data_IF_705971889445
#
_entry.id   IF_705971889445
#
_cell.length_a   1.000
_cell.length_b   1.000
_cell.length_c   1.000
_cell.angle_alpha   90.00
_cell.angle_beta   90.00
_cell.angle_gamma   90.00
#
_symmetry.space_group_name_H-M   'P 1'
#
loop_
_entity.id
_entity.type
_entity.pdbx_description
1 polymer ?
#
# COMPACT_ATOMS: atom_id res chain seq x y z
N UNK A 1 -63.42 54.72 -4.61
CA UNK A 1 -62.82 53.51 -3.95
C UNK A 1 -61.61 52.69 -4.73
N UNK A 2 -61.49 53.89 -5.86
CA UNK A 2 -60.03 52.95 -6.24
C UNK A 2 -58.54 53.27 -6.10
N UNK A 3 -58.78 54.48 -4.95
CA UNK A 3 -57.38 54.29 -4.60
C UNK A 3 -55.96 53.30 -3.80
N UNK A 4 -57.27 52.72 -3.11
CA UNK A 4 -57.00 51.53 -2.08
C UNK A 4 -56.20 50.10 -3.11
N UNK A 5 -57.11 49.54 -4.18
CA UNK A 5 -56.94 48.22 -4.81
C UNK A 5 -55.19 48.76 -5.39
N UNK A 6 -54.76 49.97 -5.79
CA UNK A 6 -53.60 49.98 -6.81
C UNK A 6 -52.78 50.00 -5.85
N UNK A 7 -52.39 50.51 -4.43
CA UNK A 7 -51.36 50.61 -3.52
C UNK A 7 -51.72 49.17 -2.98
N UNK A 8 -52.16 48.51 -3.17
CA UNK A 8 -52.42 47.25 -2.46
C UNK A 8 -51.75 46.22 -3.54
N UNK A 9 -52.06 46.09 -4.94
CA UNK A 9 -51.33 45.84 -6.01
C UNK A 9 -50.17 45.57 -5.85
N UNK A 10 -49.46 47.06 -5.88
CA UNK A 10 -48.07 47.24 -5.56
C UNK A 10 -46.76 47.12 -4.76
N UNK A 11 -48.09 47.06 -3.17
CA UNK A 11 -47.19 46.24 -2.36
C UNK A 11 -46.95 44.50 -2.26
N UNK A 12 -48.15 44.37 -2.65
CA UNK A 12 -47.54 42.29 -3.52
C UNK A 12 -46.95 42.06 -4.43
N UNK A 13 -46.46 43.21 -5.57
CA UNK A 13 -45.48 42.71 -6.56
C UNK A 13 -44.37 43.16 -5.70
N UNK A 14 -44.05 44.10 -5.41
CA UNK A 14 -42.69 44.18 -4.39
C UNK A 14 -42.57 43.15 -3.16
N UNK A 15 -43.47 42.58 -2.84
CA UNK A 15 -42.85 41.11 -2.18
C UNK A 15 -42.78 40.17 -2.52
N UNK A 16 -43.08 40.05 -3.87
CA UNK A 16 -42.71 39.13 -5.02
C UNK A 16 -41.41 38.66 -5.39
N UNK A 17 -41.41 40.86 -5.84
CA UNK A 17 -39.63 40.26 -6.51
C UNK A 17 -38.71 39.84 -5.41
N UNK A 18 -38.94 40.98 -4.01
CA UNK A 18 -38.09 40.19 -3.04
C UNK A 18 -37.73 39.25 -2.76
N UNK A 19 -39.01 38.28 -2.92
CA UNK A 19 -39.03 36.70 -2.28
C UNK A 19 -38.09 35.82 -3.31
N UNK A 20 -38.44 36.12 -4.84
CA UNK A 20 -37.60 35.66 -6.02
C UNK A 20 -36.32 35.94 -5.89
N UNK A 21 -35.98 37.58 -5.40
CA UNK A 21 -34.37 37.46 -5.10
C UNK A 21 -33.81 36.52 -4.02
N UNK A 22 -34.37 36.67 -2.87
CA UNK A 22 -34.20 35.67 -1.82
C UNK A 22 -33.87 34.75 -2.31
N UNK A 23 -34.69 33.96 -2.87
CA UNK A 23 -34.94 31.99 -3.65
C UNK A 23 -33.53 31.99 -4.50
N UNK A 24 -33.49 33.04 -5.02
CA UNK A 24 -32.25 33.30 -6.04
C UNK A 24 -30.46 33.20 -5.73
N UNK A 25 -30.89 33.83 -4.40
CA UNK A 25 -29.52 34.14 -3.66
C UNK A 25 -28.78 33.12 -2.90
N UNK A 26 -30.22 31.96 -2.43
CA UNK A 26 -29.72 30.85 -1.59
C UNK A 26 -29.70 29.87 -2.48
N UNK A 27 -29.82 29.80 -3.86
CA UNK A 27 -29.63 28.75 -5.19
C UNK A 27 -28.11 29.48 -5.62
N UNK A 28 -27.80 30.23 -6.04
CA UNK A 28 -26.30 30.95 -6.08
C UNK A 28 -25.46 30.49 -5.22
N UNK A 29 -26.01 30.39 -3.65
CA UNK A 29 -25.17 30.46 -2.80
C UNK A 29 -24.37 28.96 -2.15
N UNK A 30 -25.43 28.39 -2.84
CA UNK A 30 -25.10 26.29 -2.72
C UNK A 30 -24.78 26.41 -3.81
N UNK A 31 -24.49 26.96 -5.29
CA UNK A 31 -24.11 26.55 -6.80
C UNK A 31 -21.91 27.18 -5.99
N UNK A 32 -22.10 28.32 -5.44
CA UNK A 32 -21.09 28.36 -5.07
C UNK A 32 -20.33 27.77 -4.28
N UNK A 33 -20.87 27.39 -3.14
CA UNK A 33 -20.73 26.35 -2.15
C UNK A 33 -19.94 24.73 -2.96
N UNK A 34 -20.94 24.35 -4.46
CA UNK A 34 -20.07 23.54 -5.13
C UNK A 34 -19.54 23.55 -6.09
N UNK A 35 -19.15 24.75 -6.44
CA UNK A 35 -17.75 24.61 -7.00
C UNK A 35 -16.54 24.67 -6.15
N UNK A 36 -16.94 25.47 -5.18
CA UNK A 36 -15.64 25.61 -4.34
C UNK A 36 -15.35 24.13 -3.92
N UNK A 37 -16.37 23.60 -3.64
CA UNK A 37 -16.16 22.38 -3.03
C UNK A 37 -15.31 21.45 -4.13
N UNK A 38 -15.93 21.16 -5.31
CA UNK A 38 -15.37 20.61 -6.45
C UNK A 38 -13.63 21.15 -7.14
N UNK A 39 -13.41 22.34 -6.74
CA UNK A 39 -12.23 23.06 -7.00
C UNK A 39 -11.49 22.65 -5.93
N UNK A 40 -12.00 22.72 -4.77
CA UNK A 40 -10.65 21.81 -3.45
C UNK A 40 -10.51 20.34 -3.61
N UNK A 41 -11.73 19.69 -3.71
CA UNK A 41 -11.42 18.21 -4.47
C UNK A 41 -10.27 17.86 -5.78
N UNK A 42 -10.43 18.74 -6.44
CA UNK A 42 -9.21 18.77 -7.71
C UNK A 42 -7.84 19.12 -7.35
N UNK A 43 -7.69 19.73 -6.33
CA UNK A 43 -6.77 20.68 -6.01
C UNK A 43 -5.76 19.73 -4.83
N UNK A 44 -6.60 19.01 -4.32
CA UNK A 44 -6.31 17.71 -3.40
C UNK A 44 -5.97 16.63 -4.28
N UNK A 45 -6.26 16.34 -5.40
CA UNK A 45 -6.23 14.83 -6.40
C UNK A 45 -4.92 15.42 -6.66
N UNK A 46 -4.80 16.86 -7.20
CA UNK A 46 -3.55 17.43 -7.81
C UNK A 46 -2.25 17.01 -7.01
N UNK A 47 -1.99 17.72 -5.97
CA UNK A 47 -0.97 17.34 -4.63
C UNK A 47 -0.93 15.84 -4.54
N UNK A 48 -1.74 15.01 -4.18
CA UNK A 48 -1.84 13.53 -4.02
C UNK A 48 -0.93 13.22 -5.07
N UNK A 49 -1.67 13.24 -6.11
CA UNK A 49 -0.72 12.50 -7.57
C UNK A 49 1.05 12.85 -7.76
N UNK A 50 1.14 14.51 -7.03
CA UNK A 50 2.20 15.20 -7.08
C UNK A 50 3.06 14.40 -5.91
N UNK A 51 2.62 14.21 -4.76
CA UNK A 51 3.33 13.55 -3.51
C UNK A 51 2.95 11.57 -4.24
N UNK A 52 2.50 11.53 -5.08
CA UNK A 52 2.87 9.73 -5.43
C UNK A 52 4.14 9.55 -6.57
N UNK A 53 4.40 10.66 -7.39
CA UNK A 53 5.82 11.24 -8.08
C UNK A 53 6.76 11.31 -7.07
N UNK A 54 7.32 12.03 -6.44
CA UNK A 54 8.11 12.43 -5.52
C UNK A 54 8.35 11.34 -4.59
N UNK A 55 7.19 10.34 -4.21
CA UNK A 55 7.76 9.04 -3.00
C UNK A 55 8.37 7.92 -4.20
N UNK A 56 7.36 7.86 -5.59
CA UNK A 56 8.17 7.06 -6.38
C UNK A 56 9.70 7.24 -6.67
N UNK A 57 9.93 8.56 -7.31
CA UNK A 57 11.28 8.87 -7.40
C UNK A 57 11.97 8.79 -6.78
N UNK A 58 11.80 8.98 -5.11
CA UNK A 58 12.53 8.76 -3.94
C UNK A 58 12.58 7.21 -3.53
N UNK A 59 11.64 6.20 -3.63
CA UNK A 59 12.19 4.93 -3.47
C UNK A 59 13.17 4.57 -4.33
N UNK A 60 13.00 4.69 -5.77
CA UNK A 60 13.58 4.50 -6.69
C UNK A 60 15.12 4.78 -6.29
N UNK A 61 15.33 6.16 -6.21
CA UNK A 61 16.61 6.26 -6.14
C UNK A 61 16.83 5.36 -4.68
N UNK A 62 16.85 5.28 -3.33
CA UNK A 62 17.28 4.76 -2.70
C UNK A 62 17.42 3.17 -3.31
N UNK A 63 16.95 2.24 -3.58
CA UNK A 63 17.09 0.99 -4.57
C UNK A 63 18.13 1.48 -5.91
N UNK A 64 18.32 2.02 -6.29
CA UNK A 64 19.48 2.50 -7.33
C UNK A 64 20.86 2.52 -6.32
N UNK A 65 20.68 3.52 -5.49
CA UNK A 65 21.62 3.49 -4.36
C UNK A 65 22.47 2.60 -3.64
N UNK A 66 21.76 1.49 -3.39
CA UNK A 66 22.17 -0.09 -3.11
C UNK A 66 22.41 -0.94 -3.51
N UNK A 67 21.77 -0.66 -5.02
CA UNK A 67 22.26 -1.95 -6.02
C UNK A 67 23.53 -1.16 -6.72
N UNK A 68 23.63 0.04 -6.75
CA UNK A 68 25.07 0.50 -6.94
C UNK A 68 26.21 0.05 -6.09
N UNK A 69 25.56 -0.09 -5.02
CA UNK A 69 26.77 -0.60 -3.82
C UNK A 69 27.41 -1.22 -3.88
N UNK A 70 26.33 -2.44 -3.63
CA UNK A 70 26.40 -4.28 -4.05
C UNK A 70 27.28 -4.16 -4.77
N UNK A 71 26.57 -3.53 -6.37
CA UNK A 71 28.17 -3.94 -7.69
C UNK A 71 29.51 -3.34 -7.48
N UNK A 72 29.41 -2.13 -7.10
CA UNK A 72 30.46 -1.80 -6.65
C UNK A 72 31.53 -2.76 -5.87
N UNK A 73 30.58 -3.44 -4.69
CA UNK A 73 31.29 -4.47 -4.02
C UNK A 73 31.81 -5.28 -5.07
N UNK A 74 31.31 -6.16 -5.57
CA UNK A 74 31.13 -7.54 -6.42
C UNK A 74 32.07 -6.85 -7.26
N UNK A 75 32.42 -5.44 -8.20
CA UNK A 75 33.38 -5.90 -8.99
C UNK A 75 34.78 -5.42 -8.00
N UNK A 76 34.73 -4.86 -7.15
CA UNK A 76 35.79 -4.93 -6.70
C UNK A 76 36.83 -6.43 -5.95
N UNK A 77 35.56 -6.95 -5.49
CA UNK A 77 35.86 -8.32 -4.86
C UNK A 77 36.37 -9.46 -6.44
N UNK A 78 35.83 -8.94 -7.15
CA UNK A 78 35.97 -10.01 -8.32
C UNK A 78 37.91 -9.24 -9.17
N UNK A 79 38.02 -7.94 -8.84
CA UNK A 79 39.30 -7.38 -9.60
C UNK A 79 40.63 -7.83 -8.46
N UNK A 80 39.98 -8.01 -7.41
CA UNK A 80 41.14 -8.47 -6.33
C UNK A 80 41.20 -10.13 -6.52
N UNK A 81 40.16 -10.85 -6.72
CA UNK A 81 39.94 -12.23 -7.17
C UNK A 81 41.22 -12.92 -8.74
N UNK A 82 40.23 -11.92 -9.57
CA UNK A 82 41.47 -12.27 -11.18
C UNK A 82 42.49 -11.56 -11.16
N UNK A 83 43.01 -10.37 -9.81
CA UNK A 83 44.34 -10.35 -9.65
C UNK A 83 45.39 -11.58 -8.54
N UNK A 84 44.68 -11.62 -7.98
CA UNK A 84 45.32 -12.93 -7.42
C UNK A 84 45.30 -14.29 -8.69
N UNK A 85 44.33 -14.77 -9.14
CA UNK A 85 44.26 -15.76 -10.23
C UNK A 85 45.71 -15.83 -11.14
N UNK A 86 45.83 -14.56 -11.98
CA UNK A 86 46.94 -14.40 -12.52
C UNK A 86 48.20 -14.25 -11.85
N UNK A 87 48.40 -13.94 -10.89
CA UNK A 87 49.62 -13.65 -10.05
C UNK A 87 49.91 -15.35 -9.31
N UNK A 88 48.98 -16.11 -8.99
CA UNK A 88 48.92 -17.54 -8.47
C UNK A 88 49.68 -18.06 -10.12
N UNK A 89 49.07 -17.98 -11.04
CA UNK A 89 48.91 -18.93 -12.48
C UNK A 89 50.79 -18.34 -13.29
N UNK A 90 50.97 -17.05 -12.94
CA UNK A 90 52.43 -16.59 -13.57
C UNK A 90 53.36 -17.48 -12.38
N UNK A 91 53.35 -17.52 -11.40
CA UNK A 91 54.09 -17.65 -10.34
C UNK A 91 54.44 -19.80 -9.68
N UNK A 92 53.07 -19.99 -10.71
CA UNK A 92 53.15 -21.59 -10.46
C UNK A 92 53.00 -22.35 -11.98
N UNK A 93 53.77 -21.55 -12.72
CA UNK A 93 53.78 -21.94 -13.82
C UNK A 93 55.04 -22.96 -14.01
N UNK A 94 54.94 -24.06 -14.16
CA UNK A 94 55.84 -24.69 -14.45
C UNK A 94 57.18 -24.32 -15.21
N UNK A 95 57.06 -23.77 -16.31
CA UNK A 95 57.36 -22.56 -16.99
C UNK A 95 58.38 -21.56 -16.32
N UNK A 96 58.50 -21.49 -15.52
CA UNK A 96 58.58 -19.97 -14.43
C UNK A 96 59.64 -20.70 -13.60
N UNK A 97 59.24 -22.06 -12.69
CA UNK A 97 60.09 -22.66 -12.02
C UNK A 97 60.77 -23.22 -12.36
N UNK A 98 60.74 -23.83 -13.75
CA UNK A 98 62.06 -24.24 -14.62
C UNK A 98 62.86 -23.50 -15.53
N UNK A 99 62.29 -22.04 -15.64
CA UNK A 99 63.62 -21.55 -16.06
C UNK A 99 64.65 -21.08 -14.99
N UNK A 100 63.87 -20.60 -13.34
CA UNK A 100 64.64 -20.02 -12.81
C UNK A 100 65.93 -21.36 -11.88
N UNK A 101 64.78 -22.53 -12.06
CA UNK A 101 65.97 -23.44 -12.02
C UNK A 101 66.95 -23.78 -13.08
N UNK A 102 66.53 -23.60 -14.65
CA UNK A 102 67.97 -23.85 -15.55
C UNK A 102 68.87 -22.83 -15.30
N UNK A 103 68.25 -21.24 -14.81
CA UNK A 103 69.15 -20.22 -14.86
C UNK A 103 69.88 -20.26 -14.26
N UNK A 104 69.34 -20.81 -12.84
CA UNK A 104 70.43 -21.36 -11.51
C UNK A 104 71.59 -22.23 -12.17
N UNK A 105 71.06 -23.41 -12.46
CA UNK A 105 71.79 -24.50 -13.36
C UNK A 105 72.96 -23.86 -13.92
N UNK A 106 72.74 -23.26 -14.86
CA UNK A 106 74.05 -22.26 -16.12
C UNK A 106 74.51 -21.48 -15.74
N UNK A 107 74.23 -20.33 -14.57
CA UNK A 107 75.04 -19.84 -13.94
C UNK A 107 75.92 -20.37 -12.85
N UNK A 108 75.41 -21.44 -12.01
CA UNK A 108 76.57 -22.71 -11.43
C UNK A 108 77.12 -23.31 -12.40
N UNK A 109 77.00 -23.73 -13.76
CA UNK A 109 77.84 -24.71 -14.01
C UNK A 109 78.77 -23.20 -14.88
N UNK A 110 78.60 -22.43 -15.04
CA UNK A 110 79.38 -20.91 -15.90
C UNK A 110 80.19 -20.41 -14.70
N UNK A 111 79.74 -20.28 -13.52
CA UNK A 111 80.94 -20.03 -12.25
C UNK A 111 82.25 -21.54 -12.21
N UNK A 112 81.53 -22.32 -12.56
CA UNK A 112 82.64 -23.25 -11.99
C UNK A 112 83.24 -24.01 -13.02
N UNK A 113 82.71 -23.65 -14.37
CA UNK A 113 83.74 -23.57 -15.50
C UNK A 113 84.48 -22.09 -15.46
N UNK A 114 84.25 -21.08 -15.18
CA UNK A 114 84.92 -19.92 -15.24
C UNK A 114 86.19 -20.40 -14.13
N UNK A 115 85.91 -20.47 -12.69
CA UNK A 115 87.01 -21.71 -11.83
C UNK A 115 87.77 -22.49 -12.31
N UNK A 116 87.10 -23.90 -13.18
CA UNK A 116 87.91 -24.21 -13.29
C UNK A 116 89.24 -24.46 -14.26
N UNK A 117 88.45 -23.31 -15.54
CA UNK A 117 89.19 -22.24 -16.29
C UNK A 117 90.33 -21.71 -15.39
N UNK A 118 90.39 -21.11 -14.67
CA UNK A 118 91.12 -20.48 -14.06
C UNK A 118 91.83 -21.54 -12.96
N UNK A 119 91.70 -22.46 -12.32
CA UNK A 119 92.39 -23.71 -11.75
C UNK A 119 93.49 -24.79 -12.92
N UNK A 120 92.74 -24.34 -14.12
CA UNK A 120 93.36 -25.15 -15.59
C UNK A 120 94.77 -23.61 -15.49
N UNK A 121 94.46 -22.24 -15.72
CA UNK A 121 95.35 -21.59 -16.05
C UNK A 121 96.21 -21.24 -15.27
N UNK A 122 95.90 -20.99 -13.96
CA UNK A 122 97.10 -21.23 -12.84
C UNK A 122 97.87 -22.03 -12.90
N UNK A 123 97.64 -23.80 -13.71
CA UNK A 123 98.34 -24.66 -13.26
C UNK A 123 99.00 -24.53 -14.64
N UNK A 124 99.22 -23.76 -15.98
CA UNK A 124 99.42 -23.63 -17.00
C UNK A 124 100.41 -22.06 -16.82
N UNK A 125 100.06 -21.19 -16.13
CA UNK A 125 100.69 -20.37 -16.02
C UNK A 125 101.78 -20.21 -14.79
N UNK A 126 102.50 -21.38 -14.26
CA UNK A 126 103.26 -21.68 -14.02
C UNK A 126 104.58 -22.18 -14.56
N UNK A 127 104.32 -22.63 -15.67
CA UNK A 127 105.16 -23.27 -16.82
C UNK A 127 105.67 -22.45 -18.30
N UNK A 128 104.84 -21.50 -18.39
CA UNK A 128 105.48 -20.25 -19.39
C UNK A 128 105.55 -19.30 -19.44
N UNK A 129 106.68 -18.80 -19.70
CA UNK A 129 107.12 -17.31 -20.00
C UNK A 129 107.34 -17.35 -21.56
N UNK A 130 106.09 -17.17 -22.39
CA UNK A 130 106.00 -16.82 -23.84
C UNK A 130 104.54 -15.85 -24.32
N UNK A 131 105.01 -15.22 -25.07
CA UNK A 131 104.21 -14.20 -25.80
C UNK A 131 103.08 -14.10 -26.05
N UNK A 132 102.57 -13.21 -26.93
CA UNK A 132 101.32 -12.63 -27.62
C UNK A 132 99.92 -12.36 -27.25
N UNK A 133 99.41 -11.38 -26.33
CA UNK A 133 98.34 -11.12 -26.78
C UNK A 133 97.87 -10.46 -27.87
N UNK A 134 96.81 -10.66 -28.45
CA UNK A 134 95.90 -10.06 -29.36
C UNK A 134 94.71 -10.71 -30.06
N UNK A 135 94.04 -11.50 -29.03
CA UNK A 135 92.94 -12.07 -29.14
C UNK A 135 91.83 -12.15 -28.11
N UNK A 136 91.78 -11.20 -26.82
CA UNK A 136 91.56 -11.49 -25.65
C UNK A 136 90.57 -10.26 -25.31
N UNK A 137 90.89 -9.19 -25.57
CA UNK A 137 90.82 -7.72 -25.28
C UNK A 137 89.21 -7.38 -25.27
N UNK A 138 88.99 -7.61 -26.74
CA UNK A 138 87.61 -7.15 -27.25
C UNK A 138 86.29 -8.10 -26.24
N UNK A 139 86.07 -8.98 -25.94
CA UNK A 139 85.13 -9.66 -25.51
C UNK A 139 85.19 -9.52 -23.87
N UNK A 140 86.65 -9.38 -23.21
CA UNK A 140 86.44 -8.92 -21.65
C UNK A 140 86.23 -7.53 -21.07
N UNK A 141 86.46 -6.95 -22.35
CA UNK A 141 85.89 -5.13 -22.37
C UNK A 141 84.28 -4.84 -22.35
N UNK A 142 83.96 -5.50 -23.49
CA UNK A 142 82.54 -5.40 -23.91
C UNK A 142 81.66 -5.90 -22.59
N UNK A 143 81.79 -7.23 -22.01
CA UNK A 143 81.59 -8.06 -21.02
C UNK A 143 81.22 -7.14 -19.43
N UNK A 144 82.52 -6.41 -19.08
CA UNK A 144 82.69 -5.43 -17.96
C UNK A 144 81.72 -3.95 -18.10
N UNK A 145 81.73 -3.50 -19.89
CA UNK A 145 80.90 -2.25 -19.56
C UNK A 145 79.29 -2.89 -19.11
N UNK A 146 78.89 -4.22 -20.22
CA UNK A 146 77.72 -4.90 -20.26
C UNK A 146 77.14 -4.79 -18.83
N UNK A 147 78.63 -5.24 -17.66
CA UNK A 147 78.19 -5.80 -16.18
C UNK A 147 77.87 -4.35 -15.35
N UNK A 148 78.80 -3.39 -15.70
CA UNK A 148 78.55 -1.78 -15.19
C UNK A 148 77.29 -1.02 -15.47
N UNK A 149 76.79 -1.58 -16.56
CA UNK A 149 75.89 -0.62 -17.35
C UNK A 149 74.56 -1.49 -16.80
N UNK A 150 74.53 -2.91 -16.40
CA UNK A 150 73.36 -3.50 -15.98
C UNK A 150 73.75 -3.39 -14.52
N UNK A 151 74.30 -3.28 -13.56
CA UNK A 151 74.04 -2.32 -12.29
C UNK A 151 74.15 -0.95 -12.15
N UNK A 152 74.13 -0.19 -13.13
CA UNK A 152 73.68 1.08 -13.46
C UNK A 152 71.66 1.07 -13.52
N UNK A 153 71.55 0.03 -14.84
CA UNK A 153 70.30 -0.04 -15.08
C UNK A 153 69.67 -0.56 -13.43
N UNK A 154 70.12 -1.34 -12.50
CA UNK A 154 69.26 -2.03 -11.47
C UNK A 154 69.25 -1.10 -10.23
N UNK A 155 70.39 -0.23 -10.23
CA UNK A 155 70.48 0.68 -9.07
C UNK A 155 69.39 1.62 -9.33
N UNK A 156 69.26 2.38 -10.83
CA UNK A 156 68.28 3.34 -11.72
C UNK A 156 66.76 2.53 -10.97
N UNK A 157 66.41 1.38 -11.26
CA UNK A 157 65.27 1.07 -11.21
C UNK A 157 64.83 0.76 -9.53
N UNK A 158 66.02 0.70 -8.99
CA UNK A 158 65.71 0.37 -7.53
C UNK A 158 65.23 2.15 -6.91
N UNK A 159 65.91 2.91 -7.14
CA UNK A 159 65.23 4.30 -7.00
C UNK A 159 64.08 4.49 -7.81
N UNK A 160 63.62 4.55 -8.54
CA UNK A 160 62.51 4.40 -9.10
C UNK A 160 61.74 3.34 -8.18
N UNK A 161 61.27 2.42 -7.60
CA UNK A 161 60.85 1.84 -7.25
C UNK A 161 60.45 1.98 -5.52
N UNK A 162 61.46 2.45 -5.10
CA UNK A 162 61.85 3.35 -3.99
C UNK A 162 60.53 4.65 -4.20
N UNK A 163 60.96 5.64 -4.91
CA UNK A 163 60.31 6.80 -4.93
C UNK A 163 58.53 6.40 -5.04
N UNK A 164 58.36 5.60 -6.26
CA UNK A 164 56.61 5.10 -6.09
C UNK A 164 56.26 4.17 -4.93
N UNK A 165 57.43 3.44 -4.26
CA UNK A 165 57.08 3.19 -3.10
C UNK A 165 56.13 4.33 -1.79
N UNK A 166 57.19 4.93 -1.88
CA UNK A 166 57.17 6.27 -1.24
C UNK A 166 55.86 7.03 -1.60
N UNK A 167 55.75 7.44 -2.49
CA UNK A 167 54.51 7.79 -3.30
C UNK A 167 53.00 7.35 -3.03
N UNK A 168 53.04 5.58 -2.75
CA UNK A 168 52.12 5.00 -2.71
C UNK A 168 51.82 5.56 -1.15
N UNK A 169 53.10 4.80 -0.14
CA UNK A 169 52.96 5.12 1.38
C UNK A 169 51.93 6.41 1.70
N UNK A 170 53.01 7.74 1.30
CA UNK A 170 52.32 8.82 1.10
C UNK A 170 50.78 9.27 1.35
N UNK A 171 50.51 8.78 -0.22
CA UNK A 171 48.69 8.67 -0.76
C UNK A 171 47.97 7.66 0.76
N UNK A 172 48.81 6.60 0.78
CA UNK A 172 47.81 5.35 1.63
C UNK A 172 47.53 6.55 3.55
N UNK A 173 48.77 7.41 3.32
CA UNK A 173 48.93 7.94 4.89
C UNK A 173 48.11 8.83 4.73
N UNK A 174 48.09 10.12 3.88
CA UNK A 174 47.22 11.43 3.48
C UNK A 174 45.40 10.60 3.68
N UNK A 175 45.21 9.57 3.09
CA UNK A 175 43.78 9.18 2.78
C UNK A 175 42.99 8.45 4.35
N UNK A 176 43.91 7.83 5.16
CA UNK A 176 43.89 7.39 6.49
C UNK A 176 43.34 8.30 7.19
N UNK A 177 44.59 9.37 7.22
CA UNK A 177 44.51 10.64 8.16
C UNK A 177 43.40 11.55 7.59
N UNK A 178 42.87 11.82 6.72
CA UNK A 178 41.82 12.28 6.10
C UNK A 178 40.32 11.65 6.81
N UNK A 179 40.40 10.33 6.19
CA UNK A 179 39.22 9.31 6.87
C UNK A 179 39.03 9.52 8.46
N UNK A 180 39.96 9.60 9.25
CA UNK A 180 39.94 9.33 10.57
C UNK A 180 39.52 11.09 11.18
N UNK A 181 39.71 12.30 10.45
CA UNK A 181 39.41 13.40 11.00
C UNK A 181 38.04 13.62 10.54
N UNK A 182 37.34 12.95 9.51
CA UNK A 182 35.93 12.88 9.03
C UNK A 182 35.03 11.80 9.53
N UNK A 183 35.57 10.67 9.86
CA UNK A 183 35.17 9.95 11.24
C UNK A 183 34.64 10.77 12.43
N UNK A 184 35.86 11.47 13.00
CA UNK A 184 35.88 12.08 14.15
C UNK A 184 34.65 13.08 13.94
N UNK A 185 34.41 14.17 13.02
CA UNK A 185 33.65 14.87 13.20
C UNK A 185 32.19 14.83 13.18
N UNK A 186 32.18 13.83 11.95
CA UNK A 186 30.58 12.86 12.02
C UNK A 186 30.21 12.46 13.25
N UNK A 187 31.32 11.70 13.96
CA UNK A 187 30.76 11.32 15.64
C UNK A 187 30.10 12.42 16.16
N UNK A 188 30.75 13.20 16.60
CA UNK A 188 30.62 14.85 16.98
C UNK A 188 29.70 15.77 16.68
N UNK A 189 29.38 15.76 15.29
CA UNK A 189 28.21 16.34 15.00
C UNK A 189 27.13 15.12 14.97
N UNK A 190 26.89 14.11 14.99
CA UNK A 190 25.61 13.20 15.39
C UNK A 190 25.88 13.76 16.93
N UNK A 191 26.39 13.16 17.94
CA UNK A 191 26.65 13.21 19.05
C UNK A 191 25.22 14.86 19.93
N UNK A 192 26.23 15.97 18.81
CA UNK A 192 25.66 17.48 19.32
C UNK A 192 24.14 17.75 18.75
N UNK A 193 23.81 16.65 17.46
CA UNK A 193 22.76 16.88 16.87
C UNK A 193 21.80 16.18 17.65
N UNK A 194 21.86 14.92 18.61
CA UNK A 194 21.35 14.26 19.04
C UNK A 194 21.00 15.11 20.46
N UNK A 195 22.14 15.31 21.04
CA UNK A 195 21.66 16.72 22.56
C UNK A 195 20.83 17.64 21.97
N UNK A 196 21.00 18.46 20.96
CA UNK A 196 20.22 19.35 20.52
C UNK A 196 18.81 18.89 20.24
N UNK A 197 18.22 17.77 19.79
CA UNK A 197 16.96 17.51 18.89
C UNK A 197 16.32 16.88 20.76
N UNK A 198 16.77 16.17 21.66
CA UNK A 198 16.27 16.11 23.02
C UNK A 198 16.15 17.62 23.36
N UNK A 199 17.11 18.83 23.72
CA UNK A 199 16.64 19.44 23.75
C UNK A 199 15.79 20.49 23.45
N UNK A 200 15.38 20.54 22.23
CA UNK A 200 14.67 21.05 21.21
C UNK A 200 12.58 20.27 21.95
N UNK A 201 13.15 18.83 21.73
CA UNK A 201 11.92 18.10 21.92
C UNK A 201 11.05 18.55 23.63
N UNK A 202 12.27 18.77 24.78
CA UNK A 202 11.94 18.59 25.90
C UNK A 202 11.41 20.17 26.42
N UNK A 203 12.15 21.31 25.71
CA UNK A 203 11.69 22.60 25.54
C UNK A 203 9.75 22.24 24.64
N UNK A 204 9.90 22.01 23.67
CA UNK A 204 8.39 21.96 23.08
C UNK A 204 7.57 21.46 24.41
N UNK A 205 7.85 20.12 25.01
CA UNK A 205 6.88 19.39 25.84
C UNK A 205 6.67 20.19 27.22
N UNK A 206 7.58 21.29 27.36
CA UNK A 206 7.35 22.20 28.97
C UNK A 206 6.64 23.15 28.28
N UNK A 207 6.44 23.44 27.20
CA UNK A 207 5.83 25.25 26.81
C UNK A 207 4.85 24.69 26.43
N UNK A 208 4.04 23.42 25.82
CA UNK A 208 2.91 22.59 25.90
C UNK A 208 2.33 22.65 26.81
N UNK A 209 3.19 21.86 28.14
CA UNK A 209 2.47 21.43 28.93
C UNK A 209 1.01 21.71 29.57
N UNK A 210 0.96 23.16 29.73
CA UNK A 210 -0.35 23.87 30.46
C UNK A 210 -1.65 23.61 29.05
N UNK A 211 -1.05 23.43 27.72
CA UNK A 211 -2.32 23.89 26.98
C UNK A 211 -2.45 22.50 26.74
N UNK A 212 -1.82 21.23 27.23
CA UNK A 212 -2.45 19.41 26.94
C UNK A 212 -3.08 19.64 28.29
N UNK A 213 -2.76 20.44 29.74
CA UNK A 213 -3.21 20.13 30.84
C UNK A 213 -4.99 20.30 30.65
N UNK A 214 -5.15 21.82 29.82
CA UNK A 214 -6.23 22.32 29.35
C UNK A 214 -7.21 21.60 28.73
N UNK A 215 -6.52 20.98 27.75
CA UNK A 215 -7.62 19.78 26.57
C UNK A 215 -7.61 18.84 27.13
N UNK A 216 -6.72 18.20 28.34
CA UNK A 216 -7.22 16.90 29.05
C UNK A 216 -8.85 17.31 29.70
N UNK A 217 -8.46 18.49 30.14
CA UNK A 217 -9.91 18.89 31.47
C UNK A 217 -11.19 19.05 30.64
N UNK A 218 -10.24 20.11 29.08
CA UNK A 218 -11.98 19.95 28.61
C UNK A 218 -12.10 18.84 28.05
N UNK A 219 -11.72 17.59 27.69
CA UNK A 219 -12.36 15.86 26.84
C UNK A 219 -12.57 15.59 28.03
N UNK A 220 -12.17 15.47 29.25
CA UNK A 220 -12.66 15.16 30.75
C UNK A 220 -14.29 15.58 30.91
N UNK A 221 -14.27 17.18 30.66
CA UNK A 221 -15.47 17.92 31.18
C UNK A 221 -16.71 17.06 30.12
N UNK A 222 -16.30 17.05 28.49
CA UNK A 222 -16.90 16.73 27.36
C UNK A 222 -17.52 15.46 27.52
N UNK A 223 -16.79 14.33 28.42
CA UNK A 223 -16.70 13.20 28.52
C UNK A 223 -17.92 13.08 29.82
N UNK A 224 -17.58 13.73 30.65
CA UNK A 224 -18.93 13.41 31.74
C UNK A 224 -20.05 14.34 31.52
N UNK A 225 -19.80 14.59 30.51
CA UNK A 225 -21.52 15.49 30.08
C UNK A 225 -21.84 14.83 28.92
N UNK A 226 -21.29 13.20 28.71
CA UNK A 226 -22.17 12.28 27.51
C UNK A 226 -23.15 11.88 28.69
N UNK A 227 -24.43 12.49 28.70
CA UNK A 227 -25.58 11.71 28.55
C UNK A 227 -25.70 10.58 28.25
N UNK A 228 -26.11 9.68 28.62
CA UNK A 228 -26.69 8.19 27.91
C UNK A 228 -27.41 8.29 26.84
N UNK A 229 -28.68 9.04 27.09
CA UNK A 229 -29.46 9.59 26.09
C UNK A 229 -29.03 10.18 24.64
N UNK A 230 -27.50 10.57 24.77
CA UNK A 230 -27.13 11.52 23.65
C UNK A 230 -26.17 10.11 23.16
N UNK A 231 -26.04 9.09 23.03
CA UNK A 231 -25.35 7.93 22.63
C UNK A 231 -25.80 6.98 21.38
N UNK A 232 -25.50 7.64 20.47
CA UNK A 232 -26.21 7.08 19.15
C UNK A 232 -27.04 6.45 19.42
N UNK A 233 -26.80 4.60 20.07
CA UNK A 233 -27.52 3.57 20.35
C UNK A 233 -28.78 4.29 20.98
N UNK A 234 -28.69 4.88 22.26
CA UNK A 234 -30.23 5.49 22.62
C UNK A 234 -30.75 6.27 22.18
N UNK A 235 -30.10 7.21 21.13
CA UNK A 235 -30.86 7.97 20.38
C UNK A 235 -31.66 7.08 18.77
N UNK A 236 -30.73 6.29 18.62
CA UNK A 236 -31.47 5.04 17.62
C UNK A 236 -32.88 4.29 18.12
N UNK A 237 -32.85 3.83 19.48
CA UNK A 237 -33.86 3.39 20.11
C UNK A 237 -34.60 4.54 20.36
N UNK A 238 -35.21 5.52 20.49
CA UNK A 238 -35.40 6.44 20.88
C UNK A 238 -36.34 7.31 19.43
N UNK A 239 -35.57 7.07 18.11
CA UNK A 239 -35.96 7.55 16.85
C UNK A 239 -36.90 5.91 16.79
N UNK A 240 -36.26 4.79 16.88
CA UNK A 240 -37.05 3.85 16.21
C UNK A 240 -38.92 3.55 16.66
N UNK A 241 -38.59 3.94 18.34
CA UNK A 241 -40.38 4.06 18.88
C UNK A 241 -40.97 5.04 17.93
N UNK A 242 -40.26 6.25 17.30
CA UNK A 242 -41.34 6.91 17.21
C UNK A 242 -41.43 6.87 15.36
N UNK A 243 -40.71 5.57 15.19
CA UNK A 243 -40.50 5.94 13.54
C UNK A 243 -41.52 5.80 12.74
N UNK A 244 -42.55 4.87 13.45
CA UNK A 244 -44.09 4.67 12.77
C UNK A 244 -45.16 5.54 12.83
N UNK A 245 -44.78 6.64 13.72
CA UNK A 245 -45.77 7.70 14.23
C UNK A 245 -45.24 9.04 13.48
N UNK A 246 -43.98 9.33 13.20
CA UNK A 246 -43.06 9.95 11.81
C UNK A 246 -44.24 10.65 10.72
N UNK A 247 -44.63 12.09 10.38
CA UNK A 247 -45.80 12.25 9.74
C UNK A 247 -44.87 12.70 8.33
N UNK A 248 -43.20 13.00 8.52
CA UNK A 248 -42.55 13.15 7.25
C UNK A 248 -41.45 11.86 6.56
N UNK A 249 -41.79 11.66 5.55
CA UNK A 249 -41.14 10.54 4.88
C UNK A 249 -40.05 11.05 4.47
N UNK A 250 -39.42 12.03 4.51
CA UNK A 250 -37.77 12.49 4.70
C UNK A 250 -37.06 12.17 6.15
N UNK A 251 -37.74 12.49 7.40
CA UNK A 251 -37.75 12.48 8.79
C UNK A 251 -37.75 10.50 9.04
N UNK A 252 -38.52 9.78 8.18
CA UNK A 252 -38.53 8.48 8.15
C UNK A 252 -37.26 7.59 7.17
N UNK A 253 -36.84 8.26 6.47
CA UNK A 253 -35.83 7.99 5.68
C UNK A 253 -34.53 8.29 6.09
N UNK A 254 -34.25 9.32 6.60
CA UNK A 254 -32.74 9.68 7.73
C UNK A 254 -32.46 8.67 8.90
N UNK A 255 -33.89 8.55 8.90
CA UNK A 255 -33.76 7.90 10.65
C UNK A 255 -33.21 6.01 9.92
N UNK A 256 -34.34 5.77 9.33
CA UNK A 256 -33.77 4.42 8.40
C UNK A 256 -31.90 4.20 7.91
N UNK A 257 -32.06 5.04 7.05
CA UNK A 257 -30.08 5.46 6.58
C UNK A 257 -29.41 5.30 7.83
N UNK A 258 -30.22 6.08 9.36
CA UNK A 258 -29.09 5.79 10.28
C UNK A 258 -28.84 4.46 10.80
N UNK A 259 -30.18 3.98 10.74
CA UNK A 259 -30.69 2.49 11.61
C UNK A 259 -29.78 1.31 10.59
N UNK A 260 -29.49 1.88 9.07
CA UNK A 260 -28.57 0.65 8.39
C UNK A 260 -27.52 1.17 8.36
N UNK A 261 -26.89 2.07 8.26
CA UNK A 261 -25.71 2.40 8.51
C UNK A 261 -24.78 2.46 10.29
N UNK A 262 -25.74 2.10 10.94
CA UNK A 262 -25.24 1.77 12.46
C UNK A 262 -24.95 0.51 12.95
N UNK A 263 -25.85 -0.28 12.31
CA UNK A 263 -26.44 -1.79 12.33
C UNK A 263 -25.21 -2.39 11.24
N UNK A 264 -24.53 -1.97 10.90
CA UNK A 264 -23.58 -2.44 9.60
C UNK A 264 -22.47 -2.66 10.25
N UNK A 265 -21.87 -2.14 11.18
CA UNK A 265 -20.71 -2.06 11.83
C UNK A 265 -20.50 -2.16 13.15
N UNK A 266 -21.73 -3.13 13.93
CA UNK A 266 -21.93 -3.03 15.51
C UNK A 266 -22.92 -4.08 15.66
N UNK A 267 -22.31 -5.63 16.21
CA UNK A 267 -23.38 -6.89 16.45
C UNK A 267 -24.35 -5.85 17.76
N UNK A 268 -23.58 -5.44 19.09
CA UNK A 268 -24.14 -4.73 19.81
C UNK A 268 -25.30 -3.85 19.51
N UNK A 269 -25.13 -2.91 18.81
CA UNK A 269 -25.91 -2.26 18.17
C UNK A 269 -27.50 -3.29 17.79
N UNK A 270 -27.03 -4.41 16.83
CA UNK A 270 -27.97 -5.10 16.25
C UNK A 270 -28.83 -5.28 17.73
N UNK A 271 -28.05 -6.34 18.64
CA UNK A 271 -28.77 -6.83 19.78
C UNK A 271 -29.46 -6.25 20.53
N UNK A 272 -29.34 -5.14 21.05
CA UNK A 272 -30.23 -3.95 21.68
C UNK A 272 -31.27 -3.41 21.17
N UNK A 273 -31.03 -3.02 19.45
CA UNK A 273 -32.52 -2.63 18.90
C UNK A 273 -33.39 -3.63 18.90
N UNK A 274 -32.58 -5.26 18.47
CA UNK A 274 -33.80 -6.30 18.55
C UNK A 274 -34.69 -6.19 19.66
N UNK A 275 -33.73 -6.45 20.70
CA UNK A 275 -34.30 -6.37 22.31
C UNK A 275 -35.52 -4.97 22.39
N UNK A 276 -35.20 -3.88 21.37
CA UNK A 276 -36.16 -2.39 21.31
C UNK A 276 -36.86 -2.85 20.77
N UNK A 277 -37.46 -4.26 19.91
CA UNK A 277 -38.51 -4.42 18.53
C UNK A 277 -38.56 -3.93 18.03
N UNK A 278 -36.99 -3.52 16.96
CA UNK A 278 -36.80 -3.36 16.03
C UNK A 278 -37.13 -4.29 14.82
N UNK A 279 -37.07 -5.15 14.94
CA UNK A 279 -37.63 -6.17 14.16
C UNK A 279 -38.96 -5.92 13.51
N UNK A 280 -40.25 -5.84 14.56
CA UNK A 280 -41.81 -5.52 14.33
C UNK A 280 -41.60 -4.43 13.52
N UNK A 281 -41.24 -3.59 13.93
CA UNK A 281 -41.13 -1.87 13.56
C UNK A 281 -40.87 -1.96 12.49
N UNK A 282 -39.59 -2.75 11.72
CA UNK A 282 -39.24 -2.60 10.27
C UNK A 282 -40.27 -3.27 9.54
N UNK A 283 -40.66 -4.61 9.82
CA UNK A 283 -41.63 -5.10 9.22
C UNK A 283 -42.64 -4.50 9.09
N UNK A 284 -43.40 -3.48 9.76
CA UNK A 284 -44.45 -2.91 10.01
C UNK A 284 -44.38 -1.59 8.95
N UNK A 285 -43.56 -0.71 9.23
CA UNK A 285 -42.87 -0.56 7.90
C UNK A 285 -42.95 -0.46 6.37
N UNK A 286 -42.01 -1.59 6.18
CA UNK A 286 -41.71 -2.85 4.93
C UNK A 286 -43.17 -2.88 4.43
N UNK A 287 -44.62 -3.17 5.13
CA UNK A 287 -45.57 -3.43 4.89
C UNK A 287 -46.53 -2.81 4.72
N UNK A 288 -46.15 -1.02 4.70
CA UNK A 288 -47.11 0.18 4.80
C UNK A 288 -46.30 1.46 3.72
N UNK A 289 -45.35 0.60 3.41
CA UNK A 289 -44.43 2.06 2.51
C UNK A 289 -45.41 1.58 0.77
N UNK A 290 -45.42 2.47 -0.09
CA UNK A 290 -45.81 2.47 -1.07
C UNK A 290 -44.82 2.54 -2.17
N UNK A 291 -45.54 3.04 -3.60
CA UNK A 291 -44.29 2.69 -4.47
C UNK A 291 -43.69 3.80 -4.84
N UNK A 292 -43.76 5.00 -3.98
CA UNK A 292 -43.09 6.21 -4.54
C UNK A 292 -41.37 6.14 -4.26
N UNK A 293 -41.06 6.88 -5.14
CA UNK A 293 -39.30 7.05 -5.00
C UNK A 293 -38.70 7.03 -3.34
N UNK A 294 -39.14 7.84 -2.47
CA UNK A 294 -39.08 8.12 -1.46
C UNK A 294 -39.30 6.94 -0.76
N UNK A 295 -40.21 6.23 -0.87
CA UNK A 295 -40.78 5.13 -0.06
C UNK A 295 -39.97 3.94 -0.64
N UNK A 296 -39.56 3.91 -2.05
CA UNK A 296 -38.58 2.45 -2.01
C UNK A 296 -37.09 2.77 -1.84
N UNK A 297 -36.75 4.00 -1.45
CA UNK A 297 -35.64 3.75 -0.92
C UNK A 297 -35.68 3.92 0.93
N UNK A 298 -36.82 4.30 1.64
CA UNK A 298 -36.95 3.65 3.06
C UNK A 298 -37.14 1.99 2.83
N UNK A 299 -37.62 1.59 2.10
CA UNK A 299 -37.63 -0.07 2.05
C UNK A 299 -36.47 -0.36 1.84
N UNK A 300 -35.75 -0.20 0.64
CA UNK A 300 -34.36 -0.54 0.86
C UNK A 300 -33.36 -0.24 2.28
N UNK A 301 -33.33 0.70 2.92
CA UNK A 301 -32.84 1.21 3.92
C UNK A 301 -33.34 0.11 4.85
N UNK A 302 -34.68 -0.12 5.24
CA UNK A 302 -35.54 -1.43 6.22
C UNK A 302 -34.78 -2.60 5.68
N UNK A 303 -34.86 -3.18 4.72
CA UNK A 303 -34.38 -4.46 4.13
C UNK A 303 -33.14 -4.12 4.63
N UNK A 304 -32.53 -3.30 4.18
CA UNK A 304 -30.74 -3.69 4.41
C UNK A 304 -30.35 -3.81 6.26
N UNK A 305 -31.06 -2.97 7.02
CA UNK A 305 -31.26 -3.09 8.34
C UNK A 305 -30.99 -4.68 8.85
N UNK A 306 -32.73 -5.13 8.32
CA UNK A 306 -32.98 -6.65 8.49
C UNK A 306 -31.41 -7.40 8.31
N UNK A 307 -31.31 -7.12 7.35
CA UNK A 307 -30.21 -8.36 6.14
C UNK A 307 -28.67 -7.93 7.60
N UNK A 308 -28.94 -7.07 7.72
CA UNK A 308 -27.64 -6.52 9.06
C UNK A 308 -27.89 -7.03 10.08
N UNK A 309 -28.96 -7.37 10.58
CA UNK A 309 -29.47 -8.02 12.08
C UNK A 309 -29.53 -10.03 11.20
N UNK A 310 -30.01 -10.06 10.29
CA UNK A 310 -29.87 -11.76 9.98
C UNK A 310 -28.25 -11.99 9.49
N UNK A 311 -27.24 -11.12 9.59
CA UNK A 311 -26.01 -11.77 9.90
C UNK A 311 -25.73 -12.45 10.64
N UNK A 312 -26.28 -12.66 12.18
CA UNK A 312 -26.14 -13.17 12.93
C UNK A 312 -26.72 -14.53 13.51
N UNK A 313 -26.68 -15.32 13.74
CA UNK A 313 -27.48 -16.44 13.70
C UNK A 313 -28.45 -16.61 14.76
N UNK A 314 -27.87 -15.95 16.22
CA UNK A 314 -29.05 -15.89 16.92
C UNK A 314 -30.08 -14.46 17.18
N UNK A 315 -29.75 -13.61 16.17
CA UNK A 315 -31.12 -12.69 16.21
C UNK A 315 -31.85 -12.99 14.29
N UNK A 316 -31.10 -14.07 13.88
CA UNK A 316 -31.76 -14.83 12.43
C UNK A 316 -32.91 -15.68 13.53
N UNK A 317 -32.87 -16.44 14.32
CA UNK A 317 -34.19 -17.12 15.30
C UNK A 317 -34.72 -16.32 15.39
N UNK A 318 -34.60 -14.89 16.29
CA UNK A 318 -36.07 -13.90 16.63
C UNK A 318 -36.33 -13.21 15.26
N UNK A 319 -35.52 -12.80 14.01
CA UNK A 319 -36.53 -12.81 12.61
C UNK A 319 -37.34 -13.83 12.54
N UNK A 320 -36.73 -14.96 12.63
CA UNK A 320 -37.95 -16.32 12.13
C UNK A 320 -39.29 -16.52 12.73
N UNK A 321 -38.87 -15.90 14.17
CA UNK A 321 -39.77 -16.16 14.98
C UNK A 321 -41.07 -15.21 15.07
N UNK A 322 -40.56 -13.92 14.83
CA UNK A 322 -41.18 -12.76 14.45
C UNK A 322 -42.39 -12.85 13.89
N UNK A 323 -43.44 -12.79 14.15
CA UNK A 323 -44.60 -12.77 13.49
C UNK A 323 -44.92 -12.39 11.56
N UNK A 324 -44.86 -12.88 10.61
CA UNK A 324 -45.07 -12.56 9.86
C UNK A 324 -44.00 -12.20 9.15
N UNK A 325 -42.90 -11.92 9.78
CA UNK A 325 -41.34 -11.71 9.07
C UNK A 325 -41.49 -12.55 7.59
N UNK A 326 -41.75 -13.62 7.83
CA UNK A 326 -41.01 -14.66 6.52
C UNK A 326 -41.88 -14.41 5.18
N UNK A 327 -43.20 -13.99 5.81
CA UNK A 327 -44.16 -13.75 4.50
C UNK A 327 -44.24 -12.57 4.17
N UNK A 328 -43.27 -11.44 4.56
CA UNK A 328 -43.24 -9.67 4.29
C UNK A 328 -42.15 -10.02 3.56
N UNK A 329 -40.86 -10.70 4.00
CA UNK A 329 -40.10 -10.56 3.21
C UNK A 329 -39.89 -11.58 2.06
N UNK A 330 -40.46 -12.69 1.82
CA UNK A 330 -40.67 -13.30 0.68
C UNK A 330 -41.48 -12.77 -0.15
N UNK A 331 -42.71 -12.06 0.34
CA UNK A 331 -43.05 -10.90 -0.64
C UNK A 331 -42.73 -9.70 -1.43
N UNK A 332 -41.91 -8.92 -0.27
CA UNK A 332 -41.18 -8.28 -1.21
C UNK A 332 -39.79 -8.69 -2.09
N UNK A 333 -39.20 -9.89 -1.37
CA UNK A 333 -38.36 -10.60 -2.76
C UNK A 333 -39.24 -10.63 -4.22
N UNK A 334 -40.19 -11.17 -4.30
CA UNK A 334 -41.41 -11.75 -5.29
C UNK A 334 -41.76 -10.40 -5.99
N UNK A 335 -41.74 -9.23 -5.32
CA UNK A 335 -42.53 -8.10 -5.73
C UNK A 335 -41.40 -7.04 -6.59
N UNK A 336 -39.92 -6.77 -5.70
CA UNK A 336 -38.64 -5.93 -6.12
C UNK A 336 -38.18 -6.80 -7.64
N UNK A 337 -37.87 -5.72 -8.62
CA UNK A 337 -36.76 -5.87 -9.33
C UNK A 337 -35.63 -5.76 -9.22
N UNK A 338 -35.13 -4.29 -8.67
CA UNK A 338 -34.16 -3.77 -8.06
C UNK A 338 -33.10 -4.02 -6.87
N UNK A 339 -32.41 -3.02 -6.39
CA UNK A 339 -31.86 -4.17 -5.38
C UNK A 339 -32.18 -4.15 -4.20
N UNK A 340 -33.71 -3.71 -3.78
CA UNK A 340 -34.76 -4.40 -3.21
C UNK A 340 -34.32 -6.05 -2.64
N UNK A 341 -34.66 -6.73 -4.31
CA UNK A 341 -34.83 -8.03 -4.61
C UNK A 341 -33.43 -8.35 -4.27
N UNK A 342 -32.47 -8.33 -4.68
CA UNK A 342 -31.31 -8.98 -3.77
C UNK A 342 -31.03 -8.85 -2.30
N UNK A 343 -31.16 -7.72 -2.11
CA UNK A 343 -31.21 -7.47 -0.13
C UNK A 343 -32.43 -8.79 0.43
N UNK A 344 -33.28 -8.69 -0.55
CA UNK A 344 -34.30 -9.61 0.17
C UNK A 344 -34.13 -11.10 0.50
N UNK A 345 -33.36 -11.30 -1.29
CA UNK A 345 -33.13 -12.71 -1.80
C UNK A 345 -31.64 -12.80 -0.41
N UNK A 346 -30.95 -12.06 0.12
CA UNK A 346 -29.57 -12.78 1.10
C UNK A 346 -30.08 -12.69 2.57
N UNK A 347 -31.35 -12.27 3.21
CA UNK A 347 -32.35 -12.69 4.35
C UNK A 347 -32.78 -13.86 4.10
N UNK A 348 -33.26 -13.87 3.18
CA UNK A 348 -34.11 -15.30 2.41
C UNK A 348 -32.81 -16.39 2.89
N UNK A 349 -32.07 -16.17 2.01
CA UNK A 349 -30.82 -16.96 2.03
C UNK A 349 -30.18 -17.31 3.48
N UNK A 350 -30.21 -16.50 4.76
CA UNK A 350 -29.56 -16.57 5.90
C UNK A 350 -30.49 -17.33 6.59
N UNK A 351 -32.06 -17.15 6.47
CA UNK A 351 -33.58 -18.43 6.95
C UNK A 351 -33.34 -19.54 6.08
N UNK A 352 -32.87 -19.75 5.27
CA UNK A 352 -32.79 -21.27 4.77
C UNK A 352 -31.66 -22.24 5.49
N UNK A 353 -30.83 -21.41 5.90
CA UNK A 353 -29.74 -21.79 6.45
C UNK A 353 -30.45 -22.77 7.81
N UNK A 354 -31.23 -22.46 8.61
CA UNK A 354 -32.09 -22.47 9.89
C UNK A 354 -33.63 -23.86 9.43
N UNK A 355 -33.43 -24.65 9.78
CA UNK A 355 -34.16 -25.57 9.96
C UNK A 355 -35.84 -25.32 9.91
N UNK A 356 -35.95 -24.66 11.11
CA UNK A 356 -36.85 -23.55 11.52
C UNK A 356 -37.46 -22.75 10.12
N UNK A 357 -36.54 -21.90 9.74
CA UNK A 357 -36.91 -21.10 9.12
C UNK A 357 -37.30 -21.65 7.37
N UNK A 358 -37.05 -22.92 7.03
CA UNK A 358 -37.55 -23.66 6.09
C UNK A 358 -38.65 -23.95 6.41
N UNK A 359 -39.20 -24.67 7.68
CA UNK A 359 -40.71 -25.10 7.47
C UNK A 359 -41.88 -23.97 7.41
N UNK A 360 -41.39 -22.61 8.41
CA UNK A 360 -42.33 -21.16 8.00
C UNK A 360 -42.41 -21.30 6.45
N UNK A 361 -40.98 -21.09 5.55
CA UNK A 361 -41.12 -21.05 4.45
C UNK A 361 -42.23 -22.21 3.48
N UNK A 362 -42.14 -23.40 3.43
CA UNK A 362 -42.94 -23.98 3.65
C UNK A 362 -44.53 -24.13 3.82
N UNK A 363 -44.88 -23.38 5.21
CA UNK A 363 -46.23 -22.89 5.41
C UNK A 363 -46.54 -21.84 4.42
N UNK A 364 -45.65 -21.60 3.50
CA UNK A 364 -46.41 -19.96 2.73
C UNK A 364 -46.33 -20.54 1.05
N UNK A 365 -47.45 -21.89 0.66
CA UNK A 365 -47.13 -22.68 -0.28
C UNK A 365 -47.73 -21.56 -1.83
N UNK A 366 -48.95 -20.69 -1.47
CA UNK A 366 -49.23 -20.02 -2.76
C UNK A 366 -47.79 -18.91 -2.91
N UNK A 367 -46.87 -18.45 -1.99
CA UNK A 367 -45.94 -17.41 -2.06
C UNK A 367 -44.43 -18.58 -2.94
N UNK A 368 -44.58 -19.49 -2.72
CA UNK A 368 -43.67 -20.78 -3.25
C UNK A 368 -44.16 -21.28 -4.01
N UNK A 369 -45.44 -21.15 -4.59
CA UNK A 369 -45.47 -21.23 -6.17
C UNK A 369 -45.31 -19.96 -7.00
N UNK A 370 -45.36 -18.89 -6.34
CA UNK A 370 -45.31 -17.72 -7.45
C UNK A 370 -43.66 -17.43 -7.29
N UNK A 371 -42.98 -18.42 -6.80
CA UNK A 371 -41.44 -18.20 -6.40
C UNK A 371 -41.04 -19.20 -7.90
N UNK A 372 -41.39 -20.01 -7.55
CA UNK A 372 -41.14 -21.35 -8.72
C UNK A 372 -42.02 -20.69 -10.52
N UNK A 373 -42.97 -19.84 -10.20
CA UNK A 373 -43.51 -19.40 -11.46
C UNK A 373 -42.54 -17.81 -11.95
N UNK A 374 -41.95 -17.16 -10.75
CA UNK A 374 -40.62 -16.06 -11.61
C UNK A 374 -39.71 -16.96 -11.84
N UNK A 375 -38.84 -18.13 -11.42
CA UNK A 375 -37.63 -19.33 -11.83
C UNK A 375 -38.26 -18.76 -13.29
N UNK A 376 -39.55 -19.49 -13.84
CA UNK A 376 -39.90 -20.29 -15.20
C UNK A 376 -39.65 -19.19 -15.83
N UNK A 377 -40.38 -17.58 -15.52
CA UNK A 377 -40.43 -16.36 -16.21
C UNK A 377 -38.97 -15.89 -16.74
N UNK A 378 -37.71 -15.89 -15.34
CA UNK A 378 -36.60 -15.54 -16.08
C UNK A 378 -35.73 -16.10 -16.66
N UNK A 379 -36.09 -17.74 -16.48
CA UNK A 379 -35.67 -19.01 -17.41
C UNK A 379 -35.86 -18.11 -18.91
N UNK A 380 -36.86 -18.27 -19.29
CA UNK A 380 -37.96 -17.97 -20.75
C UNK A 380 -36.93 -16.75 -21.15
N UNK A 381 -37.11 -15.77 -20.33
CA UNK A 381 -36.40 -14.20 -20.34
C UNK A 381 -35.10 -14.70 -21.14
N UNK A 382 -34.12 -15.20 -20.05
CA UNK A 382 -32.79 -15.54 -20.33
C UNK A 382 -32.51 -16.33 -21.52
N UNK A 383 -33.58 -17.16 -21.73
CA UNK A 383 -33.44 -17.58 -23.06
C UNK A 383 -33.51 -16.89 -24.29
N UNK A 384 -34.84 -16.02 -24.43
CA UNK A 384 -35.26 -15.31 -25.65
C UNK A 384 -33.99 -14.19 -25.53
N UNK A 385 -33.44 -13.51 -24.33
CA UNK A 385 -32.11 -12.49 -24.29
C UNK A 385 -30.84 -12.79 -25.20
N UNK A 386 -30.73 -14.16 -25.12
CA UNK A 386 -29.61 -15.06 -26.20
C UNK A 386 -29.87 -14.82 -27.09
N UNK A 387 -30.62 -15.04 -27.37
CA UNK A 387 -30.95 -14.93 -29.37
C UNK A 387 -31.36 -13.04 -29.53
N UNK A 388 -31.46 -13.03 -29.05
CA UNK A 388 -31.70 -11.07 -29.50
C UNK A 388 -30.19 -10.07 -29.00
N UNK A 389 -29.30 -9.66 -29.72
CA UNK A 389 -28.05 -9.33 -29.39
C UNK A 389 -28.36 -7.87 -28.99
N UNK A 390 -29.52 -6.85 -28.96
CA UNK A 390 -29.13 -5.74 -28.60
C UNK A 390 -29.06 -4.82 -27.55
N UNK A 391 -29.06 -5.53 -26.27
CA UNK A 391 -28.88 -5.08 -24.94
C UNK A 391 -28.46 -6.11 -23.84
N UNK A 392 -26.93 -5.32 -23.73
CA UNK A 392 -26.24 -6.09 -22.93
C UNK A 392 -25.98 -6.22 -21.19
N UNK A 393 -26.36 -5.08 -21.02
CA UNK A 393 -26.67 -4.47 -19.38
C UNK A 393 -28.02 -5.34 -18.62
N UNK A 394 -29.43 -5.45 -19.68
CA UNK A 394 -30.25 -5.75 -18.95
C UNK A 394 -30.65 -7.69 -18.86
N UNK A 395 -29.44 -8.29 -19.79
CA UNK A 395 -29.23 -9.28 -19.91
C UNK A 395 -27.95 -9.93 -18.41
N UNK A 396 -27.22 -9.11 -18.35
CA UNK A 396 -26.65 -9.58 -16.95
C UNK A 396 -27.49 -9.15 -15.66
N UNK A 397 -28.30 -8.14 -16.03
CA UNK A 397 -29.33 -8.10 -14.68
C UNK A 397 -30.26 -9.37 -14.72
N UNK A 398 -30.92 -9.69 -15.55
CA UNK A 398 -32.23 -11.08 -16.08
C UNK A 398 -31.23 -12.26 -15.39
N UNK A 399 -29.83 -12.26 -15.85
CA UNK A 399 -29.19 -13.71 -15.08
C UNK A 399 -28.72 -13.74 -13.81
N UNK A 400 -28.32 -12.27 -13.26
CA UNK A 400 -27.87 -12.73 -12.18
C UNK A 400 -29.17 -13.15 -11.00
N UNK A 401 -30.22 -12.37 -11.20
CA UNK A 401 -31.60 -12.28 -10.84
C UNK A 401 -32.36 -13.95 -10.74
N UNK A 402 -31.98 -14.75 -12.13
CA UNK A 402 -31.82 -15.94 -12.40
C UNK A 402 -31.61 -16.85 -11.41
N UNK A 403 -30.34 -16.46 -11.45
CA UNK A 403 -29.20 -17.60 -10.88
C UNK A 403 -29.62 -17.39 -9.14
N UNK A 404 -29.87 -15.87 -8.36
CA UNK A 404 -30.52 -15.79 -7.00
C UNK A 404 -32.09 -16.37 -7.14
N UNK A 405 -32.87 -16.64 -7.68
CA UNK A 405 -33.86 -16.82 -7.50
C UNK A 405 -33.91 -18.70 -7.46
N UNK A 406 -33.01 -19.17 -8.34
CA UNK A 406 -32.46 -20.79 -8.38
C UNK A 406 -32.25 -21.32 -7.61
N UNK A 407 -30.97 -20.69 -6.91
CA UNK A 407 -30.20 -20.73 -5.60
C UNK A 407 -31.18 -21.19 -4.85
N UNK A 408 -31.88 -19.90 -4.51
CA UNK A 408 -33.26 -19.64 -2.96
C UNK A 408 -34.54 -20.93 -3.15
N UNK A 409 -34.63 -21.10 -4.34
CA UNK A 409 -36.05 -22.49 -5.09
C UNK A 409 -34.94 -23.58 -4.38
N UNK A 410 -34.27 -24.31 -4.81
CA UNK A 410 -33.16 -25.14 -4.74
C UNK A 410 -32.96 -25.16 -3.24
N UNK A 411 -32.48 -24.14 -2.24
CA UNK A 411 -32.64 -24.12 -0.62
C UNK A 411 -33.64 -24.40 -0.61
N UNK A 412 -34.56 -23.91 -0.57
CA UNK A 412 -36.44 -24.24 -0.04
C UNK A 412 -36.41 -25.78 -0.48
N UNK A 413 -36.07 -26.53 -1.73
CA UNK A 413 -37.03 -28.11 -1.91
C UNK A 413 -35.83 -29.01 -1.52
N UNK A 414 -34.60 -28.55 -1.15
CA UNK A 414 -33.61 -29.52 -0.23
C UNK A 414 -33.30 -29.83 0.68
N UNK A 415 -33.86 -28.47 2.01
CA UNK A 415 -34.08 -29.02 3.21
C UNK A 415 -35.39 -28.71 3.53
#
# INVERSE_FOLDING_TARGET
MDCSKKSFRYINENQSGCFQSIQLRIVLHSILKLQIWWRNISVQKERLNSAVVIQAHFRGWIVRRGTIHKKRCIVFIQSCLRGWLARREFFYSDRTIAAIKIQSLVKGWLIRKRISRNSSFCKAVTDSYASETKGCFKSLETEMVACSVLKIKKWWMGILLFKSRKKSILTIQAQVRGWHARRETTRRRHCIVVIQSRWKGYLARKDSKGRLLELRLRMQKSAANVDNSMRILNRLIAALSELLTMKSVSGILHTCETLDTTTRYSQKCCEELVAAGAIDTLLKLISSVSRSIPDQEVLRHSLSTLRNLARYPHLTEVLINSRGAIKTILWEFLRNKEEGYFIASEILGKICLNGIGIESLHQQPVLLKRLKNLVDDLQKRAGNEKRNLRSAAGREQTQRRLKVATELFQLITSG
#
